data_IF_114031086427
#
_entry.id   IF_114031086427
#
_cell.length_a   1.000
_cell.length_b   1.000
_cell.length_c   1.000
_cell.angle_alpha   90.00
_cell.angle_beta   90.00
_cell.angle_gamma   90.00
#
_symmetry.space_group_name_H-M   'P 1'
#
loop_
_entity.id
_entity.type
_entity.pdbx_description
1 polymer ?
#
# COMPACT_ATOMS: atom_id res chain seq x y z
N UNK A 1 8.50 9.81 -10.11
CA UNK A 1 9.35 9.91 -8.85
C UNK A 1 9.79 8.43 -8.91
N UNK A 2 11.06 8.55 -8.09
CA UNK A 2 11.54 7.05 -8.21
C UNK A 2 11.15 6.13 -6.50
N UNK A 3 10.76 5.22 -6.40
CA UNK A 3 10.89 4.38 -5.36
C UNK A 3 11.19 4.70 -4.14
N UNK A 4 12.63 5.35 -3.95
CA UNK A 4 13.16 5.51 -3.03
C UNK A 4 12.74 7.18 -2.85
N UNK A 5 12.54 7.89 -3.45
CA UNK A 5 12.06 9.19 -3.12
C UNK A 5 10.62 9.31 -2.95
N UNK A 6 9.35 8.29 -3.15
CA UNK A 6 8.40 8.05 -2.67
C UNK A 6 8.52 7.42 -1.15
N UNK A 7 9.45 6.68 -0.94
CA UNK A 7 9.68 6.11 0.25
C UNK A 7 10.12 7.06 1.25
N UNK A 8 11.05 7.43 0.86
CA UNK A 8 11.96 8.64 1.79
C UNK A 8 10.56 9.73 2.40
N UNK A 9 9.49 10.11 1.38
CA UNK A 9 8.72 11.32 1.40
C UNK A 9 7.62 10.47 2.25
N UNK A 10 7.07 9.19 2.58
CA UNK A 10 6.54 8.80 3.33
C UNK A 10 6.64 8.58 5.02
N UNK A 11 7.96 9.09 5.27
CA UNK A 11 8.71 8.24 6.30
C UNK A 11 8.27 9.62 7.94
N UNK A 12 8.09 10.65 7.09
CA UNK A 12 7.85 11.79 8.18
C UNK A 12 6.18 11.57 8.89
N UNK A 13 5.07 10.82 7.81
CA UNK A 13 3.88 10.53 7.96
C UNK A 13 3.60 9.27 8.89
N UNK A 14 4.73 8.50 8.24
CA UNK A 14 4.97 7.06 9.08
C UNK A 14 5.56 7.23 10.51
N UNK A 15 6.46 7.88 10.58
CA UNK A 15 6.71 8.66 12.58
C UNK A 15 6.13 9.13 12.88
N UNK A 16 5.00 10.13 12.18
CA UNK A 16 3.47 10.88 13.09
C UNK A 16 2.51 9.30 12.92
N UNK A 17 2.20 8.73 12.64
CA UNK A 17 1.13 8.09 12.61
C UNK A 17 0.40 8.23 11.81
N UNK A 18 0.29 8.94 10.92
CA UNK A 18 -0.94 9.01 9.93
C UNK A 18 -1.20 8.78 8.90
N UNK A 19 -0.24 7.62 8.93
CA UNK A 19 -0.62 6.77 7.75
C UNK A 19 -1.71 5.33 7.92
N UNK A 20 -2.31 4.90 7.46
CA UNK A 20 -3.22 3.64 7.63
C UNK A 20 -2.77 2.86 6.73
N UNK A 21 -2.93 2.63 5.63
CA UNK A 21 -2.49 1.85 4.51
C UNK A 21 -0.99 2.32 3.42
N UNK A 22 -0.52 1.67 2.72
CA UNK A 22 0.47 2.14 1.52
C UNK A 22 -0.09 1.04 0.56
N UNK A 23 -0.54 1.74 -0.45
CA UNK A 23 -0.64 0.68 -1.44
C UNK A 23 0.08 0.98 -2.96
N UNK A 24 0.71 -0.10 -3.25
CA UNK A 24 0.91 -0.70 -4.81
C UNK A 24 0.09 -0.68 -5.85
N UNK A 25 -0.95 0.23 -6.48
CA UNK A 25 -1.62 -0.18 -7.45
C UNK A 25 -0.83 -0.25 -9.11
N UNK A 26 -1.71 -1.04 -9.48
CA UNK A 26 -1.33 -1.64 -10.89
C UNK A 26 -2.68 -1.11 -12.18
N UNK A 27 -2.57 -0.68 -12.58
CA UNK A 27 -3.42 0.06 -13.72
C UNK A 27 -3.74 -0.81 -15.14
N UNK A 28 -4.69 -0.27 -15.95
CA UNK A 28 -4.58 -0.25 -16.86
C UNK A 28 -4.40 1.26 -17.91
N UNK A 29 -4.56 0.79 -19.17
CA UNK A 29 -4.04 2.16 -20.22
C UNK A 29 -5.23 3.91 -19.35
N UNK A 30 -6.56 3.22 -19.16
CA UNK A 30 -7.57 3.91 -18.50
C UNK A 30 -8.01 3.83 -17.47
N UNK A 31 -6.43 3.99 -16.25
CA UNK A 31 -6.50 4.37 -14.80
C UNK A 31 -7.18 3.70 -13.97
N UNK A 32 -7.62 2.77 -14.49
CA UNK A 32 -8.45 1.72 -13.91
C UNK A 32 -8.06 0.95 -13.57
N UNK A 33 -7.79 0.60 -11.83
CA UNK A 33 -6.95 -0.55 -10.89
C UNK A 33 -7.04 -2.02 -11.35
N UNK A 34 -6.12 -2.56 -12.00
CA UNK A 34 -6.57 -4.18 -11.87
C UNK A 34 -6.45 -5.18 -10.87
N UNK A 35 -5.21 -4.31 -10.01
CA UNK A 35 -4.99 -5.03 -8.61
C UNK A 35 -3.98 -4.42 -7.43
N UNK A 36 -4.28 -4.14 -6.43
CA UNK A 36 -3.60 -3.30 -5.44
C UNK A 36 -2.62 -4.81 -4.16
N UNK A 37 -1.31 -4.07 -4.50
CA UNK A 37 -0.90 -4.54 -2.79
C UNK A 37 -0.85 -3.49 -2.05
N UNK A 38 -1.65 -4.06 -0.96
CA UNK A 38 -1.79 -3.16 0.60
C UNK A 38 -1.06 -3.31 1.71
N UNK A 39 -0.17 -2.38 2.04
CA UNK A 39 0.63 -2.69 3.65
C UNK A 39 -0.46 -1.74 4.55
N UNK A 40 -0.83 -2.55 5.29
CA UNK A 40 -1.82 -1.79 6.15
C UNK A 40 -1.02 -1.63 7.65
N UNK A 41 -0.67 -0.87 7.76
CA UNK A 41 0.74 -0.72 8.93
C UNK A 41 -0.31 -0.01 10.26
N UNK A 42 -0.05 -0.40 11.13
CA UNK A 42 -0.53 -0.22 12.62
C UNK A 42 0.69 0.12 13.69
N UNK A 43 0.98 1.21 13.62
CA UNK A 43 1.94 1.85 14.74
C UNK A 43 1.82 1.75 15.87
N UNK A 44 2.22 1.19 17.20
CA UNK A 44 2.20 1.88 18.62
C UNK A 44 3.42 3.32 18.54
N UNK A 45 2.71 4.16 18.95
CA UNK A 45 2.88 5.54 18.99
C UNK A 45 3.70 5.42 20.53
N UNK A 46 2.64 4.91 20.94
CA UNK A 46 3.60 4.96 22.78
C UNK A 46 4.50 3.60 23.19
N UNK A 47 5.12 3.49 22.27
CA UNK A 47 5.97 2.16 22.59
C UNK A 47 7.28 2.73 22.54
N UNK A 48 7.51 2.84 24.01
CA UNK A 48 9.05 3.48 24.72
C UNK A 48 10.25 2.58 24.90
N UNK A 49 9.98 1.06 24.65
CA UNK A 49 10.97 0.02 24.78
C UNK A 49 11.74 0.06 23.96
N UNK A 50 12.93 -0.88 24.05
CA UNK A 50 13.62 -1.02 22.67
C UNK A 50 13.49 -2.05 21.91
N UNK A 51 13.46 -1.57 20.31
CA UNK A 51 12.66 -2.99 19.48
C UNK A 51 13.51 -3.78 19.42
N UNK A 52 13.26 -4.98 19.61
CA UNK A 52 13.85 -6.44 19.40
C UNK A 52 14.46 -6.40 17.62
N UNK A 53 15.14 -5.79 16.75
CA UNK A 53 15.31 -5.56 15.70
C UNK A 53 15.48 -6.64 15.03
N UNK A 54 16.54 -7.71 15.60
CA UNK A 54 16.19 -8.90 14.87
C UNK A 54 14.97 -9.81 14.55
N UNK A 55 14.26 -9.57 15.80
CA UNK A 55 12.58 -10.58 15.40
C UNK A 55 12.14 -9.66 14.79
N UNK A 56 11.78 -7.98 14.62
CA UNK A 56 11.48 -7.32 13.39
C UNK A 56 12.06 -7.71 12.42
N UNK A 57 13.46 -7.59 11.79
CA UNK A 57 13.88 -8.29 10.64
C UNK A 57 13.38 -9.22 10.25
N UNK A 58 13.29 -10.29 11.06
CA UNK A 58 13.04 -11.60 10.82
C UNK A 58 11.62 -11.60 10.67
N UNK A 59 10.71 -10.84 11.17
CA UNK A 59 9.26 -11.09 11.01
C UNK A 59 8.71 -10.27 8.82
N UNK A 60 9.91 -8.88 9.20
CA UNK A 60 9.59 -8.56 7.89
C UNK A 60 9.76 -9.31 6.74
N UNK A 61 11.19 -10.03 6.42
CA UNK A 61 11.86 -10.93 5.78
C UNK A 61 10.72 -12.27 5.34
N UNK A 62 9.53 -12.75 6.04
CA UNK A 62 8.52 -13.42 5.83
C UNK A 62 7.79 -12.73 4.66
N UNK A 63 7.48 -11.52 4.62
CA UNK A 63 6.93 -10.79 3.90
C UNK A 63 7.53 -11.15 2.50
N UNK A 64 9.12 -11.12 2.51
CA UNK A 64 9.50 -10.78 0.91
C UNK A 64 9.71 -12.00 0.43
N UNK A 65 9.59 -13.17 1.24
CA UNK A 65 9.75 -14.73 0.69
C UNK A 65 8.21 -14.87 0.28
N UNK A 66 6.85 -14.33 1.22
CA UNK A 66 5.59 -14.60 0.69
C UNK A 66 5.36 -14.04 -0.72
N UNK A 67 5.75 -12.98 -1.36
CA UNK A 67 5.48 -12.28 -2.31
C UNK A 67 5.61 -12.60 -3.69
N UNK A 68 6.82 -13.84 -3.81
CA UNK A 68 7.38 -14.55 -5.18
C UNK A 68 5.94 -15.41 -4.99
N UNK A 69 5.58 -16.00 -4.52
CA UNK A 69 4.96 -17.54 -4.06
C UNK A 69 3.03 -16.76 -4.15
N UNK A 70 3.13 -15.48 -3.94
CA UNK A 70 1.57 -14.70 -4.50
C UNK A 70 1.30 -14.93 -5.83
N UNK A 71 2.46 -15.01 -6.92
CA UNK A 71 1.99 -14.80 -8.08
C UNK A 71 0.86 -15.67 -8.52
N UNK A 72 0.39 -16.70 -8.36
CA UNK A 72 -0.93 -17.46 -8.74
C UNK A 72 -1.77 -16.65 -8.21
N UNK A 73 -1.92 -16.30 -7.67
CA UNK A 73 -3.20 -14.85 -7.14
C UNK A 73 -3.14 -13.53 -7.90
N UNK A 74 -2.32 -12.87 -8.88
CA UNK A 74 -2.06 -12.06 -9.21
C UNK A 74 -2.92 -12.40 -10.87
N UNK A 75 -2.77 -11.34 -11.88
CA UNK A 75 -3.71 -11.40 -12.85
C UNK A 75 -2.54 -10.85 -14.13
N UNK A 76 -2.49 -11.48 -14.92
CA UNK A 76 -1.58 -11.38 -15.90
C UNK A 76 -1.90 -9.93 -16.50
N UNK A 77 -0.60 -9.07 -16.44
CA UNK A 77 -0.87 -7.41 -16.10
C UNK A 77 -0.84 -7.39 -18.01
N UNK A 78 -1.51 -6.02 -18.25
CA UNK A 78 -1.72 -5.97 -19.87
C UNK A 78 -0.09 -5.55 -20.12
N UNK A 79 0.17 -5.54 -21.08
CA UNK A 79 1.20 -4.56 -22.18
C UNK A 79 2.00 -3.05 -20.89
N UNK A 80 1.02 -2.67 -21.88
CA UNK A 80 0.19 -1.38 -21.04
C UNK A 80 0.08 -0.81 -19.38
N UNK A 81 0.43 -1.96 -18.75
CA UNK A 81 -0.02 -1.21 -17.11
C UNK A 81 0.89 0.03 -16.76
N UNK A 82 0.03 0.60 -15.59
CA UNK A 82 0.97 1.53 -15.16
C UNK A 82 1.30 1.32 -13.63
N UNK A 83 1.88 2.05 -12.80
CA UNK A 83 1.55 1.39 -11.46
C UNK A 83 2.18 2.34 -10.79
N UNK A 84 1.29 3.06 -9.45
CA UNK A 84 1.57 4.14 -8.64
C UNK A 84 1.95 3.84 -7.02
N UNK A 85 2.55 4.27 -6.59
CA UNK A 85 2.07 4.53 -4.83
C UNK A 85 1.10 5.48 -4.06
N UNK A 86 0.28 4.93 -3.25
CA UNK A 86 -0.73 5.71 -2.69
C UNK A 86 -0.62 5.61 -1.49
N UNK A 87 -0.69 6.41 -0.48
CA UNK A 87 -0.55 6.73 0.59
C UNK A 87 -2.33 6.61 1.42
N UNK A 88 -2.56 6.16 1.89
CA UNK A 88 -4.18 6.26 2.89
C UNK A 88 -3.61 7.35 4.16
N UNK A 89 -3.97 8.22 4.32
CA UNK A 89 -3.97 9.18 5.16
C UNK A 89 -5.26 8.54 6.34
N UNK A 90 -4.97 8.28 7.87
CA UNK A 90 -6.07 8.88 8.44
C UNK A 90 -6.83 10.15 9.15
N UNK A 91 -5.47 11.26 8.47
CA UNK A 91 -5.88 12.04 9.15
C UNK A 91 -5.40 13.36 7.44
N UNK A 92 -5.80 13.97 7.13
CA UNK A 92 -4.91 15.31 5.79
C UNK A 92 -3.92 15.70 6.53
N UNK A 93 -2.77 15.95 6.05
CA UNK A 93 -1.48 16.58 6.78
C UNK A 93 -2.28 18.20 6.38
N UNK A 94 -2.28 18.97 7.37
CA UNK A 94 -2.30 20.29 7.33
C UNK A 94 -1.33 20.90 5.97
N UNK A 95 -1.73 21.42 5.02
CA UNK A 95 -1.20 21.70 3.52
C UNK A 95 -0.30 22.99 3.77
N UNK A 96 -0.35 23.30 5.12
CA UNK A 96 0.15 24.79 5.08
C UNK A 96 1.67 24.76 6.05
N UNK A 97 2.02 23.94 6.75
CA UNK A 97 2.99 23.64 7.41
C UNK A 97 4.05 22.77 7.12
N UNK A 98 4.50 21.52 6.06
CA UNK A 98 5.53 21.21 6.16
C UNK A 98 5.47 21.08 4.65
N UNK A 99 7.03 21.27 4.01
CA UNK A 99 7.60 21.11 2.71
C UNK A 99 7.95 19.50 2.26
N UNK A 100 7.35 18.52 3.33
CA UNK A 100 6.82 17.38 3.21
C UNK A 100 5.59 16.92 2.43
N UNK A 101 4.24 17.72 2.51
CA UNK A 101 3.36 17.54 2.32
C UNK A 101 2.93 18.65 0.60
N UNK A 102 4.20 18.79 0.45
CA UNK A 102 4.51 19.64 -0.98
C UNK A 102 4.82 18.82 -1.94
N UNK A 103 4.98 17.35 -1.64
CA UNK A 103 5.54 15.61 -2.07
C UNK A 103 4.60 14.84 -2.54
N UNK A 104 3.43 15.04 -2.32
CA UNK A 104 2.37 14.58 -2.06
C UNK A 104 0.88 15.25 -2.37
N UNK A 105 0.10 14.41 -3.88
CA UNK A 105 -1.08 14.71 -4.61
C UNK A 105 -2.23 13.94 -4.16
N UNK A 106 -3.34 14.62 -3.91
CA UNK A 106 -4.63 13.88 -4.12
C UNK A 106 -4.28 12.38 -5.20
N UNK A 107 -4.44 11.72 -5.06
CA UNK A 107 -4.99 10.22 -6.19
C UNK A 107 -5.97 10.63 -7.13
N UNK A 108 -5.83 10.76 -8.51
CA UNK A 108 -6.83 10.71 -9.41
C UNK A 108 -7.71 9.42 -9.53
N UNK A 109 -6.76 8.48 -9.40
CA UNK A 109 -6.57 7.25 -9.65
C UNK A 109 -8.29 6.70 -9.27
N UNK A 110 -8.79 5.79 -10.60
CA UNK A 110 -10.13 5.68 -10.52
C UNK A 110 -10.58 4.60 -9.59
N UNK A 111 -11.52 4.51 -8.95
CA UNK A 111 -12.17 3.23 -7.73
C UNK A 111 -13.33 2.27 -8.45
N UNK A 112 -12.89 1.39 -7.83
CA UNK A 112 -13.67 -0.04 -8.37
C UNK A 112 -15.03 0.74 -7.98
N UNK A 113 -15.84 0.21 -8.42
CA UNK A 113 -17.79 0.49 -8.22
C UNK A 113 -17.95 -0.05 -7.19
N UNK A 114 -17.53 -1.83 -6.77
CA UNK A 114 -18.09 -2.42 -5.97
C UNK A 114 -16.65 -2.78 -4.72
N UNK A 115 -17.14 -3.08 -3.91
CA UNK A 115 -16.14 -3.28 -2.96
C UNK A 115 -15.09 -4.82 -3.67
N UNK A 116 -13.56 -4.48 -3.27
CA UNK A 116 -13.03 -5.39 -3.88
C UNK A 116 -12.95 -6.59 -3.43
N UNK A 117 -12.36 -7.77 -3.65
CA UNK A 117 -12.39 -8.89 -3.26
C UNK A 117 -10.63 -8.85 -2.71
N UNK A 118 -10.48 -9.00 -1.28
CA UNK A 118 -9.20 -8.86 -0.47
C UNK A 118 -8.52 -10.49 -0.71
N UNK A 119 -7.41 -10.94 -0.82
CA UNK A 119 -6.42 -11.86 -0.60
C UNK A 119 -5.43 -11.85 0.29
N UNK A 120 -6.04 -12.18 1.49
CA UNK A 120 -4.77 -12.08 2.38
C UNK A 120 -3.15 -12.75 1.84
N UNK A 121 -2.00 -12.32 2.36
CA UNK A 121 -0.48 -12.34 1.87
C UNK A 121 0.23 -12.84 3.36
N UNK A 122 0.35 -11.62 3.72
CA UNK A 122 0.98 -12.50 5.09
C UNK A 122 0.65 -11.10 6.48
N UNK A 123 0.67 -11.55 7.12
CA UNK A 123 0.55 -10.34 8.64
C UNK A 123 1.71 -10.61 9.51
N UNK A 124 2.08 -9.46 10.88
CA UNK A 124 2.93 -9.78 11.51
C UNK A 124 2.34 -8.96 12.47
N UNK A 125 2.65 -8.96 14.02
CA UNK A 125 2.68 -8.20 15.38
C UNK A 125 3.85 -8.27 15.83
N UNK A 126 4.43 -7.31 15.64
CA UNK A 126 5.45 -7.14 16.53
C UNK A 126 5.87 -5.59 16.82
N UNK A 127 5.69 -5.31 18.23
CA UNK A 127 5.90 -4.09 18.37
C UNK A 127 7.17 -3.25 18.29
N UNK A 128 7.13 -2.52 17.46
CA UNK A 128 6.15 -1.42 17.42
C UNK A 128 5.31 -1.25 16.18
N UNK A 129 5.48 -2.35 15.50
CA UNK A 129 4.94 -2.38 14.01
C UNK A 129 3.71 -3.93 13.90
N UNK A 130 2.41 -3.36 13.88
CA UNK A 130 1.75 -4.30 13.19
C UNK A 130 1.52 -4.04 11.66
N UNK A 131 2.09 -5.06 11.10
CA UNK A 131 1.97 -4.89 9.52
C UNK A 131 0.94 -6.38 8.72
N UNK A 132 0.07 -5.82 7.78
CA UNK A 132 -0.37 -6.88 6.91
C UNK A 132 0.01 -6.69 5.52
N UNK A 133 -0.04 -7.42 4.88
CA UNK A 133 -0.11 -7.54 3.28
C UNK A 133 -0.75 -8.35 2.64
N UNK A 134 -1.96 -7.57 1.89
CA UNK A 134 -2.83 -8.31 0.81
C UNK A 134 -3.48 -7.57 -0.11
N UNK A 135 -4.15 -8.56 -1.04
CA UNK A 135 -3.68 -8.13 -2.37
C UNK A 135 -5.21 -8.04 -3.05
N UNK A 136 -5.59 -6.60 -3.40
CA UNK A 136 -7.11 -6.58 -3.90
C UNK A 136 -6.92 -6.31 -5.17
N UNK A 137 -8.58 -6.82 -5.45
CA UNK A 137 -9.05 -7.27 -7.11
C UNK A 137 -10.26 -6.37 -6.98
N UNK A 138 -10.83 -6.33 -8.64
CA UNK A 138 -11.73 -5.87 -8.76
C UNK A 138 -13.15 -6.90 -8.28
N UNK A 139 -14.11 -6.65 -7.95
CA UNK A 139 -15.15 -8.08 -7.63
C UNK A 139 -15.20 -8.96 -8.73
N UNK A 140 -16.13 -10.02 -8.75
CA UNK A 140 -16.47 -10.76 -9.82
C UNK A 140 -17.96 -9.82 -10.06
N UNK A 141 -18.77 -9.25 -10.01
CA UNK A 141 -19.61 -8.13 -10.11
C UNK A 141 -19.14 -6.66 -10.77
N UNK A 142 -17.95 -6.38 -10.73
CA UNK A 142 -17.28 -5.30 -11.55
C UNK A 142 -17.71 -5.30 -13.17
N UNK A 143 -18.62 -4.04 -13.33
CA UNK A 143 -18.96 -3.89 -14.73
C UNK A 143 -17.44 -3.93 -15.50
N UNK A 144 -17.37 -4.64 -16.56
CA UNK A 144 -16.42 -4.97 -17.50
C UNK A 144 -16.02 -3.59 -18.31
N UNK A 145 -15.29 -2.94 -18.23
CA UNK A 145 -15.14 -1.89 -19.79
C UNK A 145 -15.03 -2.54 -20.70
N UNK A 146 -16.45 -2.73 -21.39
CA UNK A 146 -16.28 -3.30 -22.71
C UNK A 146 -15.28 -2.29 -23.67
N UNK A 147 -14.24 -3.40 -23.96
CA UNK A 147 -12.98 -2.31 -24.76
C UNK A 147 -14.26 -1.40 -25.88
N UNK A 148 -13.58 -0.40 -26.61
CA UNK A 148 -14.20 -0.41 -27.68
C UNK A 148 -13.09 0.01 -28.71
#
# INVERSE_FOLDING_TARGET
MNIHTAVDGLLPFINKGLIDRVAVIFSDDGDVPIERFVFKLNLNQSYNSKVEEANLEFSLRSFLIKLPVSEPLTKVLPRNCRWEITAYFRSLPEASTSKDAEMWIPTDTKQWQQPPTIIPIKSMSSEPLGLQLYLEHPSLSEPKNEEK
#
